data_IF_984454620757
#
_entry.id   IF_984454620757
#
_cell.length_a   1.000
_cell.length_b   1.000
_cell.length_c   1.000
_cell.angle_alpha   90.00
_cell.angle_beta   90.00
_cell.angle_gamma   90.00
#
_symmetry.space_group_name_H-M   'P 1'
#
loop_
_entity.id
_entity.type
_entity.pdbx_description
1 polymer ?
#
# COMPACT_ATOMS: atom_id res chain seq x y z
N UNK A 1 -45.85 -23.31 3.77
CA UNK A 1 -44.58 -22.09 4.53
C UNK A 1 -43.54 -22.27 4.48
N UNK A 2 -42.67 -23.23 4.14
CA UNK A 2 -41.72 -24.26 4.24
C UNK A 2 -40.68 -24.12 2.85
N UNK A 3 -41.64 -24.75 1.77
CA UNK A 3 -41.28 -24.40 0.02
C UNK A 3 -41.36 -23.11 -0.22
N UNK A 4 -42.08 -22.27 0.26
CA UNK A 4 -42.18 -21.23 -0.12
C UNK A 4 -40.96 -20.09 0.50
N UNK A 5 -40.46 -20.60 1.52
CA UNK A 5 -39.17 -19.80 2.02
C UNK A 5 -37.98 -20.59 1.47
N UNK A 6 -37.83 -21.29 0.99
CA UNK A 6 -36.62 -22.27 0.39
C UNK A 6 -36.68 -21.50 -1.11
N UNK A 7 -37.98 -21.74 -1.95
CA UNK A 7 -37.82 -20.47 -2.90
C UNK A 7 -37.47 -19.23 -2.99
N UNK A 8 -37.95 -18.12 -1.69
CA UNK A 8 -37.73 -16.75 -1.79
C UNK A 8 -36.03 -17.00 -1.60
N UNK A 9 -35.39 -18.04 -0.68
CA UNK A 9 -34.18 -17.60 -0.45
C UNK A 9 -33.16 -18.16 -1.37
N UNK A 10 -33.52 -19.02 -2.52
CA UNK A 10 -32.43 -18.93 -3.94
C UNK A 10 -32.87 -18.11 -4.46
N UNK A 11 -34.17 -17.49 -4.88
CA UNK A 11 -34.24 -16.46 -5.63
C UNK A 11 -33.21 -15.33 -4.90
N UNK A 12 -33.66 -14.91 -3.81
CA UNK A 12 -32.35 -14.08 -2.96
C UNK A 12 -31.47 -13.78 -3.07
N UNK A 13 -30.99 -15.05 -3.18
CA UNK A 13 -29.62 -15.36 -3.07
C UNK A 13 -28.83 -15.55 -4.95
N UNK A 14 -29.66 -15.75 -5.47
CA UNK A 14 -29.33 -15.96 -6.87
C UNK A 14 -29.16 -14.48 -7.30
N UNK A 15 -30.12 -13.37 -6.89
CA UNK A 15 -30.33 -12.07 -7.37
C UNK A 15 -29.01 -11.23 -6.21
N UNK A 16 -28.84 -11.44 -5.02
CA UNK A 16 -27.64 -11.49 -4.22
C UNK A 16 -26.02 -11.59 -5.35
N UNK A 17 -26.24 -12.75 -5.58
CA UNK A 17 -24.52 -12.95 -6.38
C UNK A 17 -24.47 -12.29 -7.64
N UNK A 18 -25.47 -12.02 -8.18
CA UNK A 18 -26.07 -11.57 -10.02
C UNK A 18 -25.02 -9.86 -9.41
N UNK A 19 -26.08 -9.37 -8.11
CA UNK A 19 -25.73 -7.63 -8.24
C UNK A 19 -23.89 -7.65 -7.23
N UNK A 20 -23.56 -8.78 -6.72
CA UNK A 20 -21.94 -8.79 -6.17
C UNK A 20 -21.20 -8.96 -7.48
N UNK A 21 -21.54 -10.00 -8.18
CA UNK A 21 -20.65 -9.82 -9.54
C UNK A 21 -20.78 -8.95 -9.95
N UNK A 22 -21.24 -8.28 -10.72
CA UNK A 22 -21.93 -7.15 -11.60
C UNK A 22 -20.94 -6.69 -10.69
N UNK A 23 -21.48 -5.97 -9.48
CA UNK A 23 -20.44 -4.69 -8.96
C UNK A 23 -19.00 -5.14 -8.81
N UNK A 24 -18.84 -6.21 -8.54
CA UNK A 24 -17.04 -6.59 -8.73
C UNK A 24 -16.50 -6.36 -9.91
N UNK A 25 -17.23 -6.49 -10.98
CA UNK A 25 -16.88 -6.07 -12.61
C UNK A 25 -16.49 -4.55 -12.73
N UNK A 26 -17.05 -3.60 -11.70
CA UNK A 26 -16.52 -2.29 -11.80
C UNK A 26 -14.82 -1.85 -12.11
N UNK A 27 -14.40 -3.00 -11.42
CA UNK A 27 -13.00 -2.59 -11.18
C UNK A 27 -12.03 -4.36 -11.73
N UNK A 28 -10.60 -3.77 -12.88
CA UNK A 28 -10.27 -4.76 -13.66
C UNK A 28 -10.98 -5.59 -15.00
N UNK A 29 -11.98 -4.86 -15.22
CA UNK A 29 -12.84 -5.44 -16.52
C UNK A 29 -12.68 -4.03 -17.27
N UNK A 30 -12.89 -4.51 -18.84
CA UNK A 30 -12.50 -5.64 -19.63
C UNK A 30 -11.11 -6.29 -18.86
N UNK A 31 -11.55 -7.81 -19.13
CA UNK A 31 -9.95 -8.26 -19.27
C UNK A 31 -9.71 -8.32 -20.78
N UNK A 32 -8.28 -8.75 -20.41
CA UNK A 32 -7.14 -8.56 -21.31
C UNK A 32 -6.61 -9.29 -21.46
N UNK A 33 -6.42 -9.81 -22.91
CA UNK A 33 -5.00 -10.96 -23.37
C UNK A 33 -3.65 -10.16 -22.91
N UNK A 34 -2.91 -10.92 -22.59
CA UNK A 34 -1.15 -11.03 -22.60
C UNK A 34 -0.67 -9.63 -23.80
N UNK A 35 -1.48 -9.90 -25.13
CA UNK A 35 -0.97 -8.48 -25.58
C UNK A 35 -2.07 -7.13 -25.79
N UNK A 36 -2.70 -6.90 -24.82
CA UNK A 36 -3.56 -5.71 -24.29
C UNK A 36 -5.26 -5.79 -24.94
N UNK A 37 -5.29 -6.78 -26.09
CA UNK A 37 -6.35 -6.99 -26.40
C UNK A 37 -7.69 -7.31 -25.38
N UNK A 38 -8.48 -6.99 -25.39
CA UNK A 38 -10.03 -7.59 -24.84
C UNK A 38 -10.07 -8.86 -25.06
N UNK A 39 -9.84 -9.48 -23.89
CA UNK A 39 -10.35 -10.96 -23.89
C UNK A 39 -11.89 -10.94 -24.50
N UNK A 40 -11.89 -12.51 -25.60
CA UNK A 40 -12.97 -12.86 -25.85
C UNK A 40 -13.96 -13.22 -24.75
N UNK A 41 -13.51 -13.76 -23.98
CA UNK A 41 -14.55 -14.32 -22.75
C UNK A 41 -14.66 -13.06 -21.34
N UNK A 42 -15.87 -12.69 -21.18
CA UNK A 42 -15.34 -11.85 -19.86
C UNK A 42 -16.16 -12.28 -18.61
N UNK A 43 -16.42 -13.82 -18.80
CA UNK A 43 -17.29 -14.20 -17.95
C UNK A 43 -18.83 -14.60 -17.86
N UNK A 44 -20.00 -14.98 -17.21
CA UNK A 44 -20.54 -15.15 -17.53
C UNK A 44 -21.99 -13.85 -17.07
N UNK A 45 -20.86 -12.87 -16.80
CA UNK A 45 -21.95 -11.41 -16.64
C UNK A 45 -21.82 -10.55 -17.26
N UNK A 46 -22.99 -9.97 -18.19
CA UNK A 46 -22.45 -8.30 -18.92
C UNK A 46 -21.55 -7.49 -17.90
N UNK A 47 -20.81 -6.61 -18.44
CA UNK A 47 -19.93 -5.40 -17.70
C UNK A 47 -20.81 -4.66 -17.20
N UNK A 48 -20.63 -3.84 -16.31
CA UNK A 48 -21.64 -2.93 -15.48
C UNK A 48 -22.30 -1.45 -16.10
N UNK A 49 -22.85 -0.83 -16.50
CA UNK A 49 -22.72 0.79 -16.85
C UNK A 49 -21.86 1.18 -16.02
N UNK A 50 -21.32 2.16 -16.20
CA UNK A 50 -20.59 3.21 -15.54
C UNK A 50 -21.30 3.81 -14.41
N UNK A 51 -20.72 3.89 -12.73
CA UNK A 51 -21.22 4.37 -12.14
C UNK A 51 -20.40 5.29 -11.36
N UNK A 52 -21.08 6.63 -11.03
CA UNK A 52 -19.76 7.53 -10.31
C UNK A 52 -20.12 6.96 -8.89
N UNK A 53 -18.85 7.40 -8.21
CA UNK A 53 -18.93 7.63 -6.74
C UNK A 53 -18.24 8.66 -6.17
N UNK A 54 -19.16 9.28 -5.33
CA UNK A 54 -18.26 10.43 -4.53
C UNK A 54 -18.03 9.82 -3.36
N UNK A 55 -16.52 10.42 -3.68
CA UNK A 55 -15.37 9.97 -2.21
C UNK A 55 -15.50 10.60 -1.56
N UNK A 56 -15.34 10.49 -0.10
CA UNK A 56 -15.66 11.29 1.29
C UNK A 56 -14.56 12.01 1.49
N UNK A 57 -14.72 13.31 2.42
CA UNK A 57 -13.58 13.81 2.70
C UNK A 57 -13.27 14.65 1.31
N UNK A 58 -14.01 15.11 0.78
CA UNK A 58 -13.60 16.09 -0.46
C UNK A 58 -12.90 15.58 -1.70
N UNK A 59 -12.77 14.37 -1.81
CA UNK A 59 -11.54 13.56 -2.67
C UNK A 59 -11.84 13.05 -3.57
N UNK A 60 -13.39 13.76 -4.27
CA UNK A 60 -13.83 14.20 -5.93
C UNK A 60 -14.85 13.26 -6.04
N UNK A 61 -14.47 12.62 -7.35
CA UNK A 61 -15.67 11.66 -7.73
C UNK A 61 -14.78 10.51 -8.33
N UNK A 62 -14.95 9.11 -8.37
CA UNK A 62 -14.46 8.15 -9.41
C UNK A 62 -15.66 7.74 -10.08
N UNK A 63 -15.53 7.19 -11.99
CA UNK A 63 -16.66 6.75 -12.37
C UNK A 63 -15.63 5.39 -12.77
N UNK A 64 -16.59 4.33 -12.39
CA UNK A 64 -16.07 2.95 -13.00
C UNK A 64 -16.89 2.09 -13.82
N UNK A 65 -17.10 1.00 -14.44
CA UNK A 65 -15.81 1.05 -15.03
C UNK A 65 -15.09 1.89 -16.21
N UNK A 66 -14.19 2.98 -16.19
CA UNK A 66 -13.65 3.57 -17.08
C UNK A 66 -13.11 3.24 -18.07
N UNK A 67 -12.40 2.02 -18.55
CA UNK A 67 -11.26 1.65 -19.46
C UNK A 67 -9.92 2.05 -18.76
N UNK A 68 -9.72 2.51 -17.79
CA UNK A 68 -8.04 2.42 -17.40
C UNK A 68 -7.47 1.79 -16.85
N UNK A 69 -6.49 2.31 -17.87
CA UNK A 69 -5.16 0.97 -17.83
C UNK A 69 -3.60 1.23 -17.23
N UNK A 70 -2.98 0.75 -16.53
CA UNK A 70 -1.97 0.82 -16.23
C UNK A 70 -1.17 1.21 -17.54
N UNK A 71 -0.45 2.14 -17.04
CA UNK A 71 0.69 3.77 -18.03
C UNK A 71 1.81 3.27 -18.24
N UNK A 72 2.55 2.57 -16.96
CA UNK A 72 3.56 2.10 -16.77
C UNK A 72 3.79 0.88 -17.38
N UNK A 73 4.65 1.55 -18.76
CA UNK A 73 5.96 0.11 -19.41
C UNK A 73 6.13 -0.89 -18.25
N UNK A 74 6.67 -2.24 -18.59
CA UNK A 74 6.97 -3.07 -17.47
C UNK A 74 8.10 -3.72 -18.11
N UNK A 75 9.48 -3.50 -18.05
CA UNK A 75 10.62 -4.18 -18.35
C UNK A 75 10.73 -6.04 -18.48
N UNK A 76 9.22 -6.32 -19.04
CA UNK A 76 9.41 -8.04 -18.86
C UNK A 76 9.45 -8.06 -20.37
N UNK A 77 9.69 -9.29 -20.90
CA UNK A 77 10.07 -10.21 -22.14
C UNK A 77 8.87 -11.70 -21.85
N UNK A 78 8.42 -12.09 -22.87
CA UNK A 78 7.84 -13.40 -23.06
C UNK A 78 9.26 -14.50 -22.98
N UNK A 79 8.57 -15.23 -21.92
CA UNK A 79 9.59 -17.01 -22.22
C UNK A 79 8.59 -17.42 -23.17
N UNK A 80 7.88 -17.34 -23.60
CA UNK A 80 7.41 -18.42 -25.01
C UNK A 80 6.40 -18.32 -25.61
N UNK A 81 6.28 -18.29 -26.91
CA UNK A 81 5.02 -17.81 -27.82
C UNK A 81 3.21 -18.03 -27.09
N UNK A 82 3.09 -19.23 -26.88
CA UNK A 82 2.05 -19.49 -25.49
C UNK A 82 1.78 -18.45 -24.61
N UNK A 83 0.11 -18.09 -24.67
CA UNK A 83 -0.31 -17.52 -23.20
C UNK A 83 0.03 -18.07 -21.93
N UNK A 84 0.37 -17.46 -20.56
CA UNK A 84 0.46 -18.10 -19.38
C UNK A 84 1.53 -18.54 -18.85
N UNK A 85 2.52 -18.21 -19.62
CA UNK A 85 4.10 -18.55 -19.40
C UNK A 85 4.86 -16.77 -18.42
N UNK A 86 5.65 -17.66 -17.94
CA UNK A 86 6.15 -16.30 -17.04
C UNK A 86 6.89 -15.58 -18.10
N UNK A 87 6.91 -14.32 -17.66
CA UNK A 87 7.97 -13.83 -18.30
C UNK A 87 9.38 -13.19 -17.92
N UNK A 88 10.29 -12.91 -18.20
CA UNK A 88 11.68 -12.15 -17.43
C UNK A 88 11.82 -10.90 -17.54
N UNK A 89 12.52 -10.62 -16.75
CA UNK A 89 12.96 -8.98 -16.84
C UNK A 89 13.80 -9.35 -18.43
N UNK A 90 13.63 -7.99 -18.94
CA UNK A 90 14.83 -7.84 -19.76
C UNK A 90 15.58 -6.68 -19.22
N UNK A 91 16.19 -5.89 -17.74
CA UNK A 91 17.49 -5.41 -17.75
C UNK A 91 17.28 -6.09 -16.13
N UNK A 92 17.64 -5.02 -15.53
CA UNK A 92 17.90 -5.19 -13.56
C UNK A 92 16.42 -4.80 -13.23
N UNK A 93 16.08 -6.38 -12.50
CA UNK A 93 14.99 -5.89 -12.20
C UNK A 93 14.74 -5.30 -10.56
N UNK A 94 15.70 -4.81 -10.33
CA UNK A 94 15.53 -3.86 -9.12
C UNK A 94 15.42 -2.08 -9.63
N UNK A 95 16.14 -2.30 -10.24
CA UNK A 95 15.88 -0.54 -11.01
C UNK A 95 15.06 -0.62 -12.09
N UNK A 96 14.48 -1.66 -12.68
CA UNK A 96 13.02 -1.09 -13.67
C UNK A 96 12.02 -1.73 -12.39
N UNK A 97 11.93 -1.95 -11.71
CA UNK A 97 10.92 -1.82 -10.72
C UNK A 97 10.15 -2.96 -10.93
N UNK A 98 10.30 -4.02 -11.26
CA UNK A 98 10.05 -5.96 -11.43
C UNK A 98 10.49 -6.85 -10.05
N UNK A 99 9.20 -7.64 -10.43
CA UNK A 99 9.19 -8.62 -9.28
C UNK A 99 9.34 -8.22 -8.14
N UNK A 100 10.41 -8.50 -7.33
CA UNK A 100 10.19 -8.13 -6.12
C UNK A 100 10.64 -6.29 -6.03
N UNK A 101 10.98 -5.82 -6.88
CA UNK A 101 10.85 -4.42 -6.86
C UNK A 101 10.11 -3.99 -7.23
N UNK A 102 8.92 -4.61 -7.37
CA UNK A 102 7.97 -3.86 -8.26
C UNK A 102 6.63 -3.10 -7.15
N UNK A 103 6.24 -2.02 -7.64
CA UNK A 103 5.11 -1.16 -7.01
C UNK A 103 3.73 -1.19 -7.63
N UNK A 104 3.15 -0.64 -7.05
CA UNK A 104 2.00 -0.25 -7.88
C UNK A 104 2.00 1.48 -7.78
N UNK A 105 1.25 2.36 -8.73
CA UNK A 105 1.19 3.50 -8.19
C UNK A 105 0.18 3.98 -7.97
N UNK A 106 0.48 4.20 -6.63
CA UNK A 106 -0.53 4.71 -5.53
C UNK A 106 -1.41 6.61 -5.57
N UNK A 107 -2.35 6.51 -4.97
CA UNK A 107 -2.79 8.55 -5.44
C UNK A 107 -1.16 8.78 -4.15
N UNK A 108 -0.49 9.71 -4.35
CA UNK A 108 0.01 10.79 -3.70
C UNK A 108 -0.74 11.73 -2.81
N UNK A 109 -1.64 11.06 -1.44
CA UNK A 109 -2.34 11.87 -0.90
C UNK A 109 -2.27 10.54 0.07
N UNK A 110 -2.26 11.38 1.73
CA UNK A 110 -2.58 10.85 2.70
C UNK A 110 -3.68 9.84 3.36
N UNK A 111 -3.50 8.84 4.05
CA UNK A 111 -4.58 8.14 4.35
C UNK A 111 -5.16 8.81 5.50
N UNK A 112 -6.91 9.24 5.19
CA UNK A 112 -7.76 9.59 6.08
C UNK A 112 -8.64 8.54 7.09
N UNK A 113 -8.58 8.94 8.21
CA UNK A 113 -9.69 7.89 9.03
C UNK A 113 -11.10 8.44 8.50
N UNK A 114 -11.77 7.37 9.17
CA UNK A 114 -13.81 7.79 9.09
C UNK A 114 -14.08 9.04 9.26
N UNK A 115 -13.31 9.66 10.15
CA UNK A 115 -13.29 11.41 10.09
C UNK A 115 -12.91 12.24 9.06
N UNK A 116 -11.88 11.51 8.61
CA UNK A 116 -11.26 13.28 7.72
C UNK A 116 -10.05 13.35 8.17
N UNK A 117 -9.42 12.91 8.87
CA UNK A 117 -8.04 13.21 9.68
C UNK A 117 -7.09 12.32 9.26
N UNK A 118 -5.83 13.27 9.12
CA UNK A 118 -4.63 11.93 8.40
C UNK A 118 -4.11 10.31 9.48
N UNK A 119 -4.21 9.92 9.09
CA UNK A 119 -4.58 8.42 9.87
C UNK A 119 -2.86 8.06 10.53
N UNK A 120 -1.87 8.55 9.63
CA UNK A 120 -0.62 8.22 10.43
C UNK A 120 -0.02 9.34 10.51
N UNK A 121 1.03 10.17 11.87
CA UNK A 121 1.22 11.30 12.42
C UNK A 121 2.40 10.82 13.38
N UNK A 122 3.69 11.84 13.31
CA UNK A 122 4.15 11.85 14.12
C UNK A 122 3.41 11.95 15.63
N UNK A 123 3.92 11.20 16.61
CA UNK A 123 3.60 11.57 18.11
C UNK A 123 3.93 12.76 18.56
N UNK A 124 4.78 13.67 18.07
CA UNK A 124 4.74 15.03 18.57
C UNK A 124 3.65 15.98 17.52
N UNK A 125 2.89 15.55 17.09
CA UNK A 125 1.49 16.34 16.25
C UNK A 125 0.43 15.59 17.49
N UNK A 126 0.53 14.13 17.28
CA UNK A 126 -0.64 13.02 17.88
C UNK A 126 -0.27 13.07 19.38
N UNK A 127 -0.49 14.29 20.09
CA UNK A 127 -0.43 13.98 21.25
C UNK A 127 -1.26 13.56 21.91
N UNK A 128 -2.43 13.15 21.76
CA UNK A 128 -3.09 12.18 22.53
C UNK A 128 -2.74 10.69 22.88
N UNK A 129 -1.43 10.47 21.70
CA UNK A 129 -0.73 9.50 22.10
C UNK A 129 0.53 9.39 22.98
N UNK A 130 0.89 8.47 23.38
CA UNK A 130 2.04 8.44 24.75
C UNK A 130 2.14 6.98 24.49
N UNK A 131 3.61 6.58 25.14
CA UNK A 131 3.68 5.19 25.26
C UNK A 131 3.54 4.22 26.96
N UNK A 132 2.59 3.41 26.32
CA UNK A 132 1.94 2.70 27.38
C UNK A 132 2.54 2.11 27.78
N UNK A 133 3.27 0.82 27.10
CA UNK A 133 3.80 -0.40 27.63
C UNK A 133 5.22 -0.27 26.51
N UNK A 134 6.05 -1.22 27.51
CA UNK A 134 7.77 -1.35 26.75
C UNK A 134 8.49 -0.20 26.83
N UNK A 135 9.29 -0.45 26.16
CA UNK A 135 10.36 0.70 25.52
C UNK A 135 10.21 2.13 24.93
N UNK A 136 10.39 3.37 25.49
CA UNK A 136 10.31 3.87 23.90
C UNK A 136 11.35 4.11 23.53
N UNK A 137 11.50 4.20 22.63
CA UNK A 137 12.78 3.87 21.48
C UNK A 137 13.61 5.71 21.13
N UNK A 138 12.68 6.51 21.62
CA UNK A 138 13.46 7.84 21.71
C UNK A 138 14.11 8.04 21.94
N UNK A 139 15.26 8.95 21.04
CA UNK A 139 16.46 9.31 22.17
C UNK A 139 17.39 8.11 22.11
N UNK A 140 17.08 6.55 21.07
CA UNK A 140 18.17 5.51 21.34
C UNK A 140 18.86 5.74 20.29
N UNK A 141 20.34 5.18 19.98
CA UNK A 141 21.20 4.92 19.00
C UNK A 141 20.60 4.00 18.00
N UNK A 142 20.69 4.47 16.10
CA UNK A 142 20.18 3.15 15.26
C UNK A 142 21.52 2.75 15.22
N UNK A 143 21.52 1.51 15.04
CA UNK A 143 22.57 0.47 14.85
C UNK A 143 22.21 -0.11 13.17
N UNK A 144 22.88 -0.09 12.08
CA UNK A 144 22.82 -0.88 11.12
C UNK A 144 23.60 -2.26 10.92
N UNK A 145 22.79 -3.01 9.75
CA UNK A 145 23.44 -4.60 9.97
C UNK A 145 24.83 -4.80 9.88
N UNK A 146 25.58 -3.36 9.77
CA UNK A 146 26.93 -3.67 9.87
C UNK A 146 27.41 -3.62 10.94
N UNK A 147 26.53 -2.88 11.59
CA UNK A 147 27.25 -2.60 13.14
C UNK A 147 27.11 -1.28 13.30
N UNK A 148 27.43 -0.30 12.18
CA UNK A 148 27.48 1.45 12.22
C UNK A 148 26.38 2.01 12.72
N UNK A 149 26.65 2.99 13.54
CA UNK A 149 25.73 3.56 14.08
C UNK A 149 25.50 4.99 13.45
N UNK A 150 23.96 5.00 12.37
CA UNK A 150 23.44 5.95 11.73
C UNK A 150 22.95 7.10 12.13
N UNK A 151 22.60 7.01 13.14
CA UNK A 151 21.81 8.14 13.82
C UNK A 151 20.83 7.64 15.07
N UNK A 152 20.19 8.45 15.88
CA UNK A 152 19.23 8.25 16.39
C UNK A 152 17.62 8.20 16.12
N UNK A 153 16.75 7.91 16.94
CA UNK A 153 15.62 7.88 16.89
C UNK A 153 14.64 9.25 17.45
N UNK A 154 13.89 10.00 16.68
CA UNK A 154 13.60 11.50 17.21
C UNK A 154 12.35 10.97 17.44
N UNK A 155 11.37 10.73 16.46
CA UNK A 155 10.07 10.47 16.88
C UNK A 155 9.10 8.73 16.59
N UNK A 156 8.59 8.52 16.84
CA UNK A 156 7.27 7.57 16.03
C UNK A 156 6.02 7.93 15.53
N UNK A 157 6.04 7.32 14.79
CA UNK A 157 4.97 7.89 13.83
C UNK A 157 3.39 6.61 14.20
N UNK A 158 2.25 6.91 14.56
CA UNK A 158 1.34 6.17 14.94
C UNK A 158 0.42 6.28 14.06
N UNK A 159 -0.47 5.18 13.87
CA UNK A 159 -2.09 4.91 12.99
C UNK A 159 -2.73 5.54 14.14
N UNK A 160 -3.23 6.57 14.19
CA UNK A 160 -4.33 6.69 15.09
C UNK A 160 -5.67 5.81 15.51
N UNK A 161 -6.37 5.59 14.26
CA UNK A 161 -7.33 4.63 14.35
C UNK A 161 -6.85 3.21 15.06
N UNK A 162 -5.64 2.65 14.25
CA UNK A 162 -5.30 1.43 14.99
C UNK A 162 -4.31 1.30 16.29
N UNK A 163 -3.94 2.65 16.73
CA UNK A 163 -3.58 2.77 18.10
C UNK A 163 -2.42 2.03 18.01
N UNK A 164 -1.47 1.96 16.86
CA UNK A 164 -0.30 1.22 16.82
C UNK A 164 0.95 1.98 16.15
N UNK A 165 2.25 1.94 16.29
CA UNK A 165 3.65 2.44 15.79
C UNK A 165 3.67 1.67 14.41
N UNK A 166 3.57 2.30 14.03
CA UNK A 166 3.98 2.13 11.76
C UNK A 166 5.07 2.32 11.73
N UNK A 167 5.82 3.62 12.13
CA UNK A 167 7.58 4.03 11.64
C UNK A 167 8.18 4.62 12.97
N UNK A 168 9.35 4.11 12.69
CA UNK A 168 10.23 5.00 13.67
C UNK A 168 11.06 6.37 12.70
N UNK A 169 10.79 7.13 13.07
CA UNK A 169 11.75 8.39 12.63
C UNK A 169 13.25 8.64 13.03
N UNK A 170 14.06 8.24 12.44
CA UNK A 170 15.55 8.57 12.46
C UNK A 170 16.07 10.16 12.02
N UNK A 171 16.99 10.57 12.79
CA UNK A 171 17.48 11.76 12.76
C UNK A 171 18.98 11.02 12.26
N UNK A 172 19.70 10.83 11.08
CA UNK A 172 20.81 10.63 10.44
C UNK A 172 21.89 11.54 10.86
N UNK A 173 22.97 10.65 10.84
CA UNK A 173 24.52 11.54 11.60
C UNK A 173 24.41 12.46 10.73
N UNK A 174 24.56 11.84 9.57
CA UNK A 174 24.36 12.98 8.21
C UNK A 174 23.99 14.05 7.68
N UNK A 175 22.68 13.90 8.22
CA UNK A 175 21.58 15.10 8.09
C UNK A 175 20.57 14.39 8.23
N UNK A 176 19.63 14.86 7.88
CA UNK A 176 18.13 14.60 7.58
C UNK A 176 17.52 13.86 8.13
N UNK A 177 16.08 13.69 8.15
CA UNK A 177 15.29 12.64 8.59
C UNK A 177 14.43 11.02 7.64
N UNK A 178 14.62 9.92 8.29
CA UNK A 178 13.89 8.92 7.54
C UNK A 178 12.80 8.11 8.62
N UNK A 179 12.16 7.75 7.75
CA UNK A 179 11.30 6.94 8.41
C UNK A 179 12.18 5.34 8.22
N UNK A 180 11.66 4.37 9.29
CA UNK A 180 11.33 3.23 8.96
C UNK A 180 10.11 2.72 9.59
N UNK A 181 10.04 1.56 9.05
CA UNK A 181 8.72 0.15 8.89
C UNK A 181 9.13 -0.52 10.67
N UNK A 182 8.33 -0.10 11.06
CA UNK A 182 8.59 -1.37 12.36
C UNK A 182 8.83 -2.85 12.16
N UNK A 183 8.33 -3.20 11.32
CA UNK A 183 8.47 -5.42 10.76
C UNK A 183 10.20 -5.19 10.65
N UNK A 184 10.82 -3.80 10.29
CA UNK A 184 12.22 -3.88 10.26
C UNK A 184 13.21 -3.82 11.25
N UNK A 185 12.59 -3.34 12.43
CA UNK A 185 13.14 -2.65 13.65
C UNK A 185 13.58 -3.81 14.16
N UNK A 186 14.44 -4.10 15.38
CA UNK A 186 14.52 -3.91 16.82
C UNK A 186 14.79 -3.55 17.74
N UNK A 187 14.35 -3.43 18.35
CA UNK A 187 14.14 -2.39 19.55
C UNK A 187 15.15 -3.32 21.01
N UNK A 188 16.31 -3.13 20.98
CA UNK A 188 17.01 -3.32 22.48
C UNK A 188 16.77 -2.30 23.62
N UNK A 189 17.74 -2.99 24.81
CA UNK A 189 18.07 -1.91 25.54
C UNK A 189 18.39 -0.35 25.68
N UNK A 190 19.60 -0.26 24.84
CA UNK A 190 20.45 0.50 24.66
C UNK A 190 20.66 1.20 23.47
N UNK A 191 19.54 0.27 22.31
CA UNK A 191 19.54 1.03 20.86
C UNK A 191 18.43 0.14 19.88
N UNK A 192 18.32 0.82 18.61
CA UNK A 192 17.14 0.33 18.01
C UNK A 192 18.62 -0.17 17.23
N UNK A 193 17.87 -1.87 16.38
CA UNK A 193 18.59 -2.41 15.55
C UNK A 193 18.00 -2.38 13.92
N UNK A 194 18.57 -1.94 12.60
CA UNK A 194 18.19 -2.52 11.83
C UNK A 194 19.11 -3.68 11.11
N UNK A 195 18.25 -4.50 10.43
CA UNK A 195 19.07 -5.58 10.28
C UNK A 195 19.25 -5.56 8.18
N UNK A 196 17.76 -5.01 7.69
CA UNK A 196 17.30 -4.98 6.69
C UNK A 196 18.77 -3.71 5.43
N UNK A 197 19.33 -3.03 6.15
CA UNK A 197 20.65 -1.80 5.29
C UNK A 197 21.54 -2.02 6.29
N UNK A 198 22.75 -1.75 5.27
CA UNK A 198 23.89 -0.93 5.14
C UNK A 198 23.75 0.38 5.86
N UNK A 199 24.83 0.79 6.57
CA UNK A 199 24.83 2.17 7.22
C UNK A 199 25.31 3.24 5.72
N UNK A 200 26.14 2.70 5.12
CA UNK A 200 26.14 3.63 3.31
C UNK A 200 24.69 3.86 2.63
N UNK A 201 23.76 3.22 2.87
CA UNK A 201 22.85 3.02 1.75
C UNK A 201 20.97 4.07 2.88
N UNK A 202 21.44 3.97 4.24
CA UNK A 202 20.53 4.84 4.35
C UNK A 202 20.24 6.51 4.02
N UNK A 203 21.25 6.85 3.56
CA UNK A 203 21.32 8.26 3.11
C UNK A 203 20.77 8.26 1.74
N UNK A 204 20.42 7.12 1.29
CA UNK A 204 19.67 6.67 -0.37
C UNK A 204 18.44 6.63 -0.28
N UNK A 205 17.83 6.16 1.09
CA UNK A 205 16.28 5.95 1.50
C UNK A 205 15.22 7.40 1.13
N UNK A 206 14.41 7.14 0.63
CA UNK A 206 13.64 8.26 0.34
C UNK A 206 12.94 9.43 1.25
N UNK A 207 12.64 10.66 1.57
CA UNK A 207 12.40 11.30 2.31
C UNK A 207 10.94 11.37 2.40
N UNK A 208 10.15 11.84 3.27
CA UNK A 208 8.54 12.30 3.34
C UNK A 208 8.50 13.66 2.43
N UNK A 209 7.23 13.66 1.70
CA UNK A 209 7.28 15.11 1.20
C UNK A 209 6.77 15.75 2.35
N UNK A 210 6.32 15.75 3.55
CA UNK A 210 5.97 16.30 4.81
C UNK A 210 6.64 15.75 5.66
N UNK A 211 6.18 16.67 7.28
CA UNK A 211 7.11 16.64 8.05
C UNK A 211 5.95 15.71 9.16
N UNK A 212 5.06 16.23 8.81
CA UNK A 212 3.65 15.61 9.57
C UNK A 212 2.64 14.71 8.60
N UNK A 213 3.15 14.08 8.25
CA UNK A 213 2.04 12.95 7.13
C UNK A 213 3.06 12.03 6.27
N UNK A 214 2.66 11.09 6.13
CA UNK A 214 3.15 9.76 4.88
C UNK A 214 2.20 9.98 4.08
N UNK A 215 2.35 9.92 2.82
CA UNK A 215 1.03 9.45 1.25
C UNK A 215 0.96 7.94 1.59
N UNK A 216 -0.02 7.91 0.52
CA UNK A 216 0.11 6.28 0.07
C UNK A 216 0.75 5.66 -0.60
N UNK A 217 1.61 7.17 -1.69
CA UNK A 217 2.86 6.30 -2.38
C UNK A 217 3.99 6.39 -1.76
N UNK A 218 4.52 7.32 -0.84
CA UNK A 218 5.58 7.02 0.12
C UNK A 218 5.44 5.67 1.32
#
# INVERSE_FOLDING_TARGET
LASLAIWLFWGFFALLVYYLQTENMREGYPLETEDGATAPNQGPFPLPRPKTFLLPHGRGQVTVPNGAREAREVALGRTAVSEGFPHAPLGDPMADGVGAAAWAPRRDLPELDGHGHVKIQPMAVATAFGVSAGRDPRGLVVQANDNEVVGTISDMWVDAPEQLVRYLEINLNEGGKRLVPMPMVKIWKDRVRINSLSSDLFAGVPTTKSASEVTLLE
#
